data_IF_682013140011
#
_entry.id   IF_682013140011
#
_cell.length_a   1.000
_cell.length_b   1.000
_cell.length_c   1.000
_cell.angle_alpha   90.00
_cell.angle_beta   90.00
_cell.angle_gamma   90.00
#
_symmetry.space_group_name_H-M   'P 1'
#
loop_
_entity.id
_entity.type
_entity.pdbx_description
1 polymer ?
#
# COMPACT_ATOMS: atom_id res chain seq x y z
N UNK A 1 -21.48 28.45 -3.31
CA UNK A 1 -21.08 27.42 -3.09
C UNK A 1 -20.61 26.53 -4.13
N UNK A 2 -19.57 26.12 -4.30
CA UNK A 2 -18.52 25.77 -5.54
C UNK A 2 -19.24 24.44 -5.82
N UNK A 3 -19.82 24.16 -6.84
CA UNK A 3 -20.50 22.15 -7.24
C UNK A 3 -19.42 21.32 -6.71
N UNK A 4 -19.28 20.25 -5.50
CA UNK A 4 -18.25 19.40 -5.84
C UNK A 4 -18.22 18.82 -7.18
N UNK A 5 -17.18 19.13 -7.98
CA UNK A 5 -16.75 18.26 -9.39
C UNK A 5 -16.35 17.23 -8.94
N UNK A 6 -16.09 16.57 -8.24
CA UNK A 6 -15.36 15.46 -7.44
C UNK A 6 -16.10 14.21 -6.78
N UNK A 7 -17.09 13.79 -7.45
CA UNK A 7 -17.91 12.58 -7.38
C UNK A 7 -17.86 11.22 -7.87
N UNK A 8 -18.29 10.42 -7.53
CA UNK A 8 -18.09 9.33 -8.13
C UNK A 8 -18.91 9.15 -9.19
N UNK A 9 -19.88 10.11 -9.55
CA UNK A 9 -20.68 9.84 -10.58
C UNK A 9 -20.37 10.49 -11.82
N UNK A 10 -19.36 11.71 -11.60
CA UNK A 10 -18.20 11.99 -12.77
C UNK A 10 -17.35 11.36 -12.96
N UNK A 11 -16.72 10.37 -11.91
CA UNK A 11 -15.72 9.49 -12.01
C UNK A 11 -16.12 8.30 -13.06
N UNK A 12 -17.16 7.77 -12.92
CA UNK A 12 -17.84 6.75 -14.08
C UNK A 12 -18.20 6.83 -15.03
N UNK A 13 -18.04 7.92 -15.37
CA UNK A 13 -18.25 8.81 -16.82
C UNK A 13 -17.09 8.78 -17.82
N UNK A 14 -15.98 8.78 -17.12
CA UNK A 14 -14.39 8.96 -17.66
C UNK A 14 -14.13 8.11 -18.44
N UNK A 15 -13.49 8.26 -19.60
CA UNK A 15 -12.75 7.08 -20.23
C UNK A 15 -11.87 6.67 -19.08
N UNK A 16 -10.68 5.28 -19.28
CA UNK A 16 -9.68 5.14 -18.36
C UNK A 16 -8.90 5.86 -18.09
N UNK A 17 -8.09 6.50 -19.35
CA UNK A 17 -6.92 6.89 -19.08
C UNK A 17 -7.36 8.63 -18.74
N UNK A 18 -8.70 8.82 -18.54
CA UNK A 18 -9.17 10.15 -18.04
C UNK A 18 -9.42 10.10 -16.35
N UNK A 19 -9.87 8.73 -16.06
CA UNK A 19 -10.15 8.44 -14.62
C UNK A 19 -8.48 8.55 -13.62
N UNK A 20 -7.47 8.27 -14.61
CA UNK A 20 -6.06 8.63 -13.63
C UNK A 20 -5.58 9.91 -13.26
N UNK A 21 -6.07 10.64 -14.95
CA UNK A 21 -5.69 12.25 -14.74
C UNK A 21 -6.47 12.73 -13.83
N UNK A 22 -7.99 12.46 -13.29
CA UNK A 22 -9.07 13.31 -12.58
C UNK A 22 -8.87 12.25 -11.18
N UNK A 23 -7.83 11.59 -11.16
CA UNK A 23 -7.61 11.01 -9.66
C UNK A 23 -6.04 12.00 -9.21
N UNK A 24 -5.36 11.96 -9.84
CA UNK A 24 -3.87 12.59 -9.69
C UNK A 24 -4.50 14.59 -9.56
N UNK A 25 -5.62 14.35 -10.47
CA UNK A 25 -6.04 16.16 -10.05
C UNK A 25 -6.53 16.59 -8.94
N UNK A 26 -7.42 15.36 -7.93
CA UNK A 26 -7.69 15.12 -6.86
C UNK A 26 -6.57 15.30 -5.80
N UNK A 27 -5.53 14.87 -6.04
CA UNK A 27 -4.60 14.98 -4.86
C UNK A 27 -4.12 16.18 -4.55
N UNK A 28 -4.58 17.01 -4.88
CA UNK A 28 -4.41 18.76 -4.69
C UNK A 28 -5.53 19.26 -4.54
N UNK A 29 -6.80 18.65 -4.19
CA UNK A 29 -7.87 18.87 -3.76
C UNK A 29 -8.25 18.74 -2.30
N UNK A 30 -8.25 20.21 -1.11
CA UNK A 30 -8.34 19.68 -0.01
C UNK A 30 -9.95 19.36 0.82
N UNK A 31 -9.77 18.53 1.79
CA UNK A 31 -11.26 17.92 1.78
C UNK A 31 -11.45 16.15 2.20
N UNK A 32 -12.12 15.81 2.99
CA UNK A 32 -12.07 14.24 3.54
C UNK A 32 -12.75 14.01 1.98
N UNK A 33 -13.94 14.43 1.31
CA UNK A 33 -14.52 13.43 0.05
C UNK A 33 -13.95 13.20 -0.67
N UNK A 34 -12.79 13.06 -0.81
CA UNK A 34 -11.46 12.29 -2.28
C UNK A 34 -11.22 11.09 -1.27
N UNK A 35 -11.16 11.06 -0.04
CA UNK A 35 -10.65 9.69 0.44
C UNK A 35 -11.57 8.42 0.51
N UNK A 36 -13.18 9.36 0.55
CA UNK A 36 -14.52 8.39 0.65
C UNK A 36 -14.58 7.67 -1.25
N UNK A 37 -13.65 8.96 -2.38
CA UNK A 37 -13.92 8.56 -3.51
C UNK A 37 -12.94 7.26 -3.63
N UNK A 38 -11.71 7.54 -3.21
CA UNK A 38 -10.60 6.65 -2.96
C UNK A 38 -10.72 4.97 -2.41
N UNK A 39 -11.35 5.40 -1.58
CA UNK A 39 -11.86 4.25 -1.06
C UNK A 39 -12.87 3.56 -2.00
N UNK A 40 -13.84 3.75 -2.90
CA UNK A 40 -14.40 3.40 -3.69
C UNK A 40 -13.65 2.45 -4.89
N UNK A 41 -12.64 3.16 -5.38
CA UNK A 41 -11.88 3.22 -6.50
C UNK A 41 -11.16 1.90 -6.49
N UNK A 42 -10.56 1.85 -5.25
CA UNK A 42 -9.84 0.74 -4.63
C UNK A 42 -10.36 -0.40 -4.18
N UNK A 43 -11.35 -0.66 -3.72
CA UNK A 43 -11.76 -1.61 -3.31
C UNK A 43 -13.22 -2.04 -4.42
N UNK A 44 -13.17 -1.44 -5.72
CA UNK A 44 -13.48 -2.09 -6.88
C UNK A 44 -13.24 -2.60 -7.95
N UNK A 45 -13.31 -4.22 -7.88
CA UNK A 45 -12.01 -5.00 -8.61
C UNK A 45 -12.84 -4.75 -10.11
N UNK A 46 -13.56 -4.35 -10.61
CA UNK A 46 -14.46 -4.21 -11.84
C UNK A 46 -13.62 -3.13 -12.63
N UNK A 47 -13.07 -2.09 -11.72
CA UNK A 47 -12.54 -0.69 -12.19
C UNK A 47 -10.81 -0.81 -13.09
N UNK A 48 -10.67 0.51 -13.43
CA UNK A 48 -9.43 -0.17 -14.26
C UNK A 48 -8.08 -0.03 -13.25
N UNK A 49 -7.09 -0.99 -13.46
CA UNK A 49 -6.25 -1.56 -12.50
C UNK A 49 -5.47 -0.16 -12.54
N UNK A 50 -5.06 0.93 -13.46
CA UNK A 50 -3.85 1.95 -13.01
C UNK A 50 -4.46 3.00 -12.38
N UNK A 51 -6.36 2.99 -12.05
CA UNK A 51 -6.68 4.16 -11.64
C UNK A 51 -6.52 3.56 -9.73
N UNK A 52 -6.82 2.62 -9.98
CA UNK A 52 -6.67 1.73 -8.42
C UNK A 52 -4.70 1.71 -8.26
N UNK A 53 -4.34 1.61 -8.87
CA UNK A 53 -2.79 2.20 -8.49
C UNK A 53 -2.54 3.70 -8.38
N UNK A 54 -2.89 4.43 -9.02
CA UNK A 54 -2.81 5.67 -8.55
C UNK A 54 -3.55 6.58 -7.52
N UNK A 55 -4.69 5.84 -6.80
CA UNK A 55 -5.14 5.78 -5.77
C UNK A 55 -3.95 5.36 -4.79
N UNK A 56 -3.43 4.25 -4.72
CA UNK A 56 -2.80 3.62 -4.07
C UNK A 56 -1.51 4.23 -3.72
N UNK A 57 -1.10 4.92 -4.88
CA UNK A 57 0.46 5.46 -4.60
C UNK A 57 -0.31 6.67 -3.85
N UNK A 58 -0.76 7.45 -4.20
CA UNK A 58 -1.39 9.20 -3.73
C UNK A 58 -1.74 8.63 -2.00
N UNK A 59 -2.55 7.53 -1.73
CA UNK A 59 -2.34 7.21 -0.45
C UNK A 59 -0.91 6.99 0.36
N UNK A 60 0.07 6.09 -0.16
CA UNK A 60 1.19 6.20 0.03
C UNK A 60 1.85 7.21 0.66
N UNK A 61 2.20 8.48 -0.26
CA UNK A 61 2.57 9.46 0.14
C UNK A 61 2.01 10.71 0.84
N UNK A 62 0.58 10.70 1.11
CA UNK A 62 0.04 11.46 1.24
C UNK A 62 -0.50 11.49 2.68
N UNK A 63 -0.09 12.64 3.25
CA UNK A 63 -0.43 12.79 5.19
C UNK A 63 -2.11 12.42 5.23
N UNK A 64 -2.40 11.83 5.70
CA UNK A 64 -3.53 11.78 6.10
C UNK A 64 -4.43 11.75 7.47
N UNK A 65 -5.64 12.39 7.90
CA UNK A 65 -6.18 12.21 8.98
C UNK A 65 -6.09 10.73 9.81
N UNK A 66 -5.99 10.16 10.99
CA UNK A 66 -5.97 9.25 11.21
C UNK A 66 -7.25 8.44 11.31
N UNK A 67 -8.31 9.13 11.41
CA UNK A 67 -9.81 8.64 11.46
C UNK A 67 -9.90 7.74 9.97
N UNK A 68 -9.58 9.20 8.96
CA UNK A 68 -9.51 8.05 7.41
C UNK A 68 -9.03 7.00 7.77
N UNK A 69 -7.49 7.17 7.80
CA UNK A 69 -6.87 6.50 7.49
C UNK A 69 -7.06 5.24 8.48
N UNK A 70 -7.59 4.84 9.55
CA UNK A 70 -8.09 3.59 10.06
C UNK A 70 -9.65 3.07 9.22
N UNK A 71 -9.94 3.52 8.65
CA UNK A 71 -11.22 3.34 7.19
C UNK A 71 -10.24 2.42 6.35
N UNK A 72 -9.35 3.59 5.89
CA UNK A 72 -8.88 3.17 4.71
C UNK A 72 -8.02 1.84 4.69
N UNK A 73 -7.12 1.70 5.80
CA UNK A 73 -6.66 0.49 6.33
C UNK A 73 -7.17 -1.11 6.15
N UNK A 74 -8.63 -1.10 6.85
CA UNK A 74 -9.24 -2.02 6.33
C UNK A 74 -9.55 -2.36 4.88
N UNK A 75 -9.69 -1.49 4.32
CA UNK A 75 -10.10 -1.37 2.76
C UNK A 75 -8.88 -2.44 2.30
N UNK A 76 -7.26 -1.24 2.46
CA UNK A 76 -6.08 -1.80 2.05
C UNK A 76 -6.03 -3.06 2.38
N UNK A 77 -6.13 -3.68 3.33
CA UNK A 77 -5.91 -5.26 3.71
C UNK A 77 -6.69 -6.08 2.86
N UNK A 78 -7.81 -5.43 2.56
CA UNK A 78 -8.56 -6.41 1.61
C UNK A 78 -8.35 -6.72 0.20
N UNK A 79 -7.86 -5.56 -0.46
CA UNK A 79 -6.96 -5.64 -1.37
C UNK A 79 -5.65 -6.25 -1.47
N UNK A 80 -5.01 -6.54 -0.40
CA UNK A 80 -3.65 -7.01 0.31
C UNK A 80 -3.92 -8.30 -0.41
N UNK A 81 -5.06 -9.04 0.66
CA UNK A 81 -5.59 -10.59 0.71
C UNK A 81 -6.17 -11.13 -0.83
N UNK A 82 -7.03 -9.97 -1.10
CA UNK A 82 -7.78 -10.46 -2.20
C UNK A 82 -7.65 -10.18 -3.33
N UNK A 83 -7.00 -9.32 -4.60
CA UNK A 83 -7.13 -8.82 -5.03
C UNK A 83 -6.32 -9.78 -6.11
N UNK A 84 -6.62 -10.30 -7.14
CA UNK A 84 -5.96 -10.78 -8.44
C UNK A 84 -4.95 -10.51 -9.50
N UNK A 85 -5.20 -9.10 -9.37
CA UNK A 85 -3.84 -8.52 -10.06
C UNK A 85 -2.95 -8.27 -9.49
N UNK A 86 -2.12 -8.42 -10.09
CA UNK A 86 -0.26 -8.45 -9.34
C UNK A 86 0.10 -7.43 -9.36
N UNK A 87 -0.22 -6.01 -10.36
CA UNK A 87 0.14 -4.89 -10.05
C UNK A 87 -0.54 -4.33 -9.20
N UNK A 88 -1.48 -4.14 -9.17
CA UNK A 88 -2.12 -3.48 -7.53
C UNK A 88 -2.44 -4.33 -7.09
N UNK A 89 -1.79 -5.50 -6.81
CA UNK A 89 -1.08 -6.21 -5.34
C UNK A 89 -0.24 -5.60 -4.46
N UNK A 90 1.38 -5.19 -6.01
CA UNK A 90 2.63 -4.78 -5.81
C UNK A 90 2.58 -3.44 -5.38
N UNK A 91 1.86 -2.47 -5.65
CA UNK A 91 1.61 -1.52 -5.38
C UNK A 91 0.78 -1.12 -4.34
N UNK A 92 -0.07 -1.93 -3.68
CA UNK A 92 -0.95 -2.19 -1.96
C UNK A 92 0.31 -2.67 -1.10
N UNK A 93 1.49 -3.06 -1.71
CA UNK A 93 2.36 -3.47 -0.38
C UNK A 93 3.42 -2.49 -0.11
N UNK A 94 3.63 -1.82 -1.79
CA UNK A 94 4.50 -0.40 -1.37
C UNK A 94 3.39 0.57 -0.69
N UNK A 95 2.25 0.78 -0.66
CA UNK A 95 1.24 1.71 -0.23
C UNK A 95 1.10 1.42 1.88
N UNK A 96 1.20 -0.07 2.20
CA UNK A 96 1.19 -0.57 3.45
C UNK A 96 2.33 0.01 4.11
N UNK A 97 3.54 0.62 3.78
CA UNK A 97 4.25 1.18 4.46
C UNK A 97 4.02 2.29 5.41
N UNK A 98 3.02 3.26 4.49
CA UNK A 98 2.33 4.42 5.51
C UNK A 98 1.40 3.61 6.14
N UNK A 99 1.24 2.47 6.26
CA UNK A 99 0.37 1.82 7.28
C UNK A 99 0.65 0.73 8.08
N UNK A 100 2.16 0.81 8.16
CA UNK A 100 2.99 -0.49 8.80
C UNK A 100 2.40 -0.75 10.06
N UNK A 101 2.01 0.59 10.91
CA UNK A 101 0.91 0.40 12.08
C UNK A 101 -0.05 -0.34 12.64
N UNK A 102 -0.76 -0.34 11.54
CA UNK A 102 -2.17 -1.36 11.81
C UNK A 102 -1.67 -3.15 11.85
N UNK A 103 -2.12 -3.05 12.90
CA UNK A 103 -1.51 -4.68 13.19
C UNK A 103 -2.05 -5.46 11.59
N UNK A 104 -2.96 -5.66 11.15
CA UNK A 104 -3.46 -6.42 10.07
C UNK A 104 -2.51 -6.00 8.81
N UNK A 105 -2.28 -5.40 8.50
CA UNK A 105 -1.15 -4.76 7.18
C UNK A 105 -0.04 -5.21 7.95
N UNK A 106 0.47 -5.03 9.01
CA UNK A 106 2.00 -5.50 9.61
C UNK A 106 2.05 -6.91 9.12
N UNK A 107 0.86 -7.64 9.63
CA UNK A 107 1.22 -9.05 9.41
C UNK A 107 0.92 -9.58 8.14
N UNK A 108 0.10 -8.87 6.68
CA UNK A 108 0.07 -9.25 5.76
C UNK A 108 1.00 -8.88 5.32
N UNK A 109 2.05 -8.07 5.51
CA UNK A 109 3.30 -7.64 4.88
C UNK A 109 4.05 -8.71 5.21
N UNK A 110 4.47 -9.20 6.06
CA UNK A 110 5.37 -10.08 6.90
C UNK A 110 4.83 -11.18 6.27
N UNK A 111 3.70 -12.13 6.13
CA UNK A 111 3.27 -12.96 5.25
C UNK A 111 3.90 -13.17 3.88
N UNK A 112 3.24 -12.17 3.09
CA UNK A 112 4.08 -12.00 1.79
C UNK A 112 5.76 -11.89 1.55
N UNK A 113 6.62 -11.38 2.34
CA UNK A 113 7.82 -11.19 2.43
C UNK A 113 8.27 -12.65 3.05
N UNK A 114 7.88 -13.77 3.86
CA UNK A 114 8.45 -14.97 4.25
C UNK A 114 7.75 -15.73 3.17
N UNK A 115 6.65 -15.41 2.23
CA UNK A 115 6.34 -16.39 1.64
C UNK A 115 7.29 -17.03 -0.03
N UNK A 116 7.79 -17.31 -0.05
CA UNK A 116 8.92 -17.37 -1.33
C UNK A 116 8.63 -18.04 -2.43
N UNK A 117 7.12 -18.64 -2.76
CA UNK A 117 6.72 -18.65 -3.63
C UNK A 117 5.92 -17.44 -4.51
N UNK A 118 5.78 -16.23 -3.70
CA UNK A 118 6.10 -15.04 -4.25
C UNK A 118 6.90 -14.69 -5.15
N UNK A 119 6.94 -13.65 -6.11
CA UNK A 119 7.39 -12.90 -7.00
C UNK A 119 8.98 -12.34 -6.20
N UNK A 120 9.41 -12.17 -6.71
CA UNK A 120 10.29 -11.16 -6.05
C UNK A 120 10.43 -9.53 -5.73
N UNK A 121 9.72 -8.91 -6.41
CA UNK A 121 9.11 -7.86 -6.72
C UNK A 121 8.59 -7.23 -5.29
N UNK A 122 7.54 -8.23 -5.16
CA UNK A 122 6.29 -8.30 -4.13
C UNK A 122 7.04 -8.50 -3.22
N UNK A 123 7.83 -9.18 -2.84
CA UNK A 123 8.87 -9.66 -1.69
C UNK A 123 9.63 -8.46 -1.19
N UNK A 124 10.06 -7.61 -1.95
CA UNK A 124 10.89 -6.35 -1.84
C UNK A 124 10.08 -5.36 -1.86
N UNK A 125 9.26 -4.94 -2.35
CA UNK A 125 7.59 -4.06 -1.71
C UNK A 125 7.70 -4.75 0.08
N UNK A 126 7.56 -5.53 0.12
CA UNK A 126 6.98 -6.18 1.61
C UNK A 126 8.70 -5.74 2.19
N UNK A 127 9.84 -5.83 2.36
CA UNK A 127 10.78 -5.66 2.96
C UNK A 127 10.87 -4.22 3.24
N UNK A 128 10.57 -3.51 2.17
CA UNK A 128 10.74 -1.72 2.31
C UNK A 128 9.50 -1.45 3.13
N UNK A 129 8.67 -1.95 3.48
CA UNK A 129 7.42 -1.65 4.02
C UNK A 129 8.33 -1.99 5.48
N UNK A 130 8.32 -3.36 5.72
CA UNK A 130 8.91 -4.35 6.95
C UNK A 130 10.18 -3.30 7.69
N UNK A 131 10.80 -2.46 6.79
CA UNK A 131 12.05 -1.75 7.15
C UNK A 131 11.54 -0.33 8.39
N UNK A 132 10.22 0.16 8.01
CA UNK A 132 9.74 1.01 8.58
C UNK A 132 8.90 0.86 10.10
N UNK A 133 9.12 -0.53 10.48
CA UNK A 133 8.40 -1.06 11.30
C UNK A 133 9.78 -0.54 12.41
N UNK A 134 8.63 0.19 13.70
CA UNK A 134 9.57 0.98 14.46
C UNK A 134 10.34 0.20 15.65
N UNK A 135 9.41 -0.59 16.32
CA UNK A 135 9.55 -1.87 16.64
C UNK A 135 11.25 -3.02 16.29
N UNK A 136 12.26 -2.38 17.10
CA UNK A 136 13.65 -2.96 16.24
C UNK A 136 13.67 -4.42 16.76
N UNK A 137 13.29 -4.86 17.88
CA UNK A 137 13.13 -6.40 17.90
C UNK A 137 12.30 -7.53 17.17
N UNK A 138 11.20 -6.38 16.91
CA UNK A 138 10.37 -7.42 16.13
C UNK A 138 10.91 -7.12 14.58
N UNK A 139 11.28 -6.15 14.15
CA UNK A 139 11.87 -6.35 12.57
C UNK A 139 13.08 -7.45 12.83
N UNK A 140 13.69 -7.23 13.86
CA UNK A 140 15.10 -8.36 13.73
C UNK A 140 14.54 -9.60 13.89
N UNK A 141 13.82 -10.39 14.17
CA UNK A 141 13.40 -11.36 14.13
C UNK A 141 12.49 -11.75 12.98
N UNK A 142 11.94 -10.71 11.89
CA UNK A 142 11.74 -11.34 10.41
C UNK A 142 12.68 -11.63 9.98
N UNK A 143 13.55 -10.58 9.83
CA UNK A 143 15.14 -10.87 9.08
C UNK A 143 15.76 -12.00 9.66
N UNK A 144 15.67 -12.15 10.82
CA UNK A 144 16.68 -13.18 10.73
C UNK A 144 15.74 -14.32 10.11
N UNK A 145 14.55 -14.35 9.79
CA UNK A 145 14.26 -15.65 9.01
C UNK A 145 14.15 -15.70 7.53
N UNK A 146 14.90 -14.35 7.19
CA UNK A 146 15.65 -14.34 5.85
C UNK A 146 16.57 -14.57 5.52
N UNK A 147 17.58 -14.67 6.52
CA UNK A 147 18.78 -15.17 6.71
C UNK A 147 19.25 -16.34 5.46
N UNK A 148 18.43 -17.56 5.70
CA UNK A 148 18.72 -18.89 4.29
C UNK A 148 17.98 -18.45 3.39
N UNK A 149 17.50 -17.85 3.16
CA UNK A 149 16.30 -16.97 1.99
C UNK A 149 17.62 -16.61 0.68
N UNK A 150 17.63 -17.34 -0.31
CA UNK A 150 18.58 -17.25 -1.56
C UNK A 150 18.83 -15.77 -2.05
N UNK A 151 17.36 -15.31 -2.02
CA UNK A 151 17.08 -14.17 -2.60
C UNK A 151 17.30 -13.33 -1.78
N UNK A 152 17.31 -13.21 -0.31
CA UNK A 152 17.04 -11.98 0.60
C UNK A 152 18.19 -11.82 1.72
N UNK A 153 18.60 -13.17 1.40
CA UNK A 153 19.59 -13.54 2.81
C UNK A 153 20.80 -12.24 2.95
N UNK A 154 21.33 -11.61 1.63
CA UNK A 154 22.20 -10.58 1.88
C UNK A 154 21.71 -9.37 2.36
N UNK A 155 20.68 -9.01 1.96
CA UNK A 155 19.98 -8.25 2.78
C UNK A 155 19.47 -7.56 3.96
N UNK A 156 19.04 -9.19 4.68
CA UNK A 156 18.49 -9.57 5.66
C UNK A 156 19.90 -9.20 6.66
N UNK A 157 21.25 -9.68 6.34
CA UNK A 157 22.50 -9.87 6.82
C UNK A 157 22.33 -8.32 7.34
N UNK A 158 22.52 -7.07 5.87
CA UNK A 158 23.27 -5.74 6.10
C UNK A 158 22.28 -5.18 6.68
N UNK A 159 20.60 -5.56 7.17
CA UNK A 159 19.83 -5.03 7.93
C UNK A 159 20.10 -5.05 9.01
N UNK A 160 20.54 -6.70 9.57
CA UNK A 160 20.70 -7.24 10.68
C UNK A 160 21.57 -6.05 11.48
N UNK A 161 22.90 -5.79 10.94
CA UNK A 161 24.20 -5.21 11.07
C UNK A 161 23.75 -3.87 11.27
N UNK A 162 23.12 -3.17 10.76
CA UNK A 162 22.48 -1.88 10.40
C UNK A 162 21.60 -1.60 12.28
N UNK A 163 20.72 -2.59 12.46
CA UNK A 163 20.06 -2.42 13.35
C UNK A 163 20.91 -2.98 15.11
N UNK A 164 22.27 -3.45 14.78
CA UNK A 164 23.17 -3.44 15.93
C UNK A 164 23.64 -2.33 15.91
N UNK A 165 24.23 -1.79 15.08
CA UNK A 165 24.82 -0.52 14.96
C UNK A 165 24.20 0.76 15.60
N UNK A 166 22.61 0.93 15.50
CA UNK A 166 22.15 1.95 15.99
C UNK A 166 21.36 1.85 17.43
#
# INVERSE_FOLDING_TARGET
MKENRFTYEVYNTLSDLDKVEFITDLEWEEGDSKWELYNIILCDESDFDLARIEVLKIMEVTPMPILLKNKLSDSLAEVIQNTTDEDVLEYAVMCASSFITYPLIEELVILLLLDNTRYSNLRHCALSAIEKIENKEKRKRILEQLIDDPEFAKYAQRLLEKIASD
#
